data_IF_868890329274
#
_entry.id   IF_868890329274
#
_cell.length_a   1.000
_cell.length_b   1.000
_cell.length_c   1.000
_cell.angle_alpha   90.00
_cell.angle_beta   90.00
_cell.angle_gamma   90.00
#
_symmetry.space_group_name_H-M   'P 1'
#
loop_
_entity.id
_entity.type
_entity.pdbx_description
1 polymer ?
#
# COMPACT_ATOMS: atom_id res chain seq x y z
N UNK A 1 19.98 0.26 -8.94
CA UNK A 1 18.59 -0.26 -8.40
C UNK A 1 17.92 -0.07 -9.09
N UNK A 2 17.04 -0.51 -9.69
CA UNK A 2 16.15 -0.08 -9.83
C UNK A 2 14.43 0.34 -9.05
N UNK A 3 14.12 1.82 -9.20
CA UNK A 3 13.22 1.76 -8.49
C UNK A 3 12.00 0.88 -8.48
N UNK A 4 11.23 0.60 -7.19
CA UNK A 4 10.46 -0.48 -7.18
C UNK A 4 9.05 0.26 -7.84
N UNK A 5 8.26 -0.35 -8.50
CA UNK A 5 7.08 -0.26 -9.59
C UNK A 5 5.76 0.47 -7.92
N UNK A 6 4.78 1.14 -8.36
CA UNK A 6 3.86 0.98 -7.73
C UNK A 6 3.02 0.03 -6.91
N UNK A 7 2.78 -0.68 -7.57
CA UNK A 7 2.09 -2.41 -7.18
C UNK A 7 3.09 -3.14 -5.95
N UNK A 8 4.84 -3.11 -6.59
CA UNK A 8 5.74 -3.57 -5.64
C UNK A 8 5.58 -2.65 -4.19
N UNK A 9 4.92 -1.69 -4.14
CA UNK A 9 5.32 -0.82 -2.96
C UNK A 9 4.33 -0.75 -2.52
N UNK A 10 3.27 -0.92 -3.32
CA UNK A 10 1.85 -1.17 -2.53
C UNK A 10 1.65 -2.78 -1.94
N UNK A 11 2.80 -3.71 -1.98
CA UNK A 11 2.99 -4.63 -1.46
C UNK A 11 3.92 -5.15 -0.55
N UNK A 12 4.60 -3.94 -0.19
CA UNK A 12 5.53 -4.22 0.64
C UNK A 12 4.97 -3.08 1.59
N UNK A 13 4.14 -2.58 1.77
CA UNK A 13 3.15 -1.62 2.74
C UNK A 13 2.15 -2.71 2.93
N UNK A 14 1.29 -3.71 2.28
CA UNK A 14 0.46 -4.37 2.29
C UNK A 14 1.40 -5.11 3.45
N UNK A 15 2.54 -5.73 3.19
CA UNK A 15 3.24 -6.66 4.30
C UNK A 15 3.91 -6.19 5.83
N UNK A 16 3.90 -4.81 5.67
CA UNK A 16 4.31 -4.24 6.62
C UNK A 16 2.87 -4.27 7.60
N UNK A 17 2.01 -3.53 6.77
CA UNK A 17 0.43 -3.05 7.92
C UNK A 17 -0.01 -4.59 8.09
N UNK A 18 0.47 -6.01 7.40
CA UNK A 18 0.01 -6.94 7.86
C UNK A 18 0.54 -7.91 9.47
N UNK A 19 2.24 -7.14 9.48
CA UNK A 19 2.99 -7.19 10.33
C UNK A 19 2.62 -6.68 11.73
N UNK A 20 2.33 -5.48 11.43
CA UNK A 20 1.84 -4.39 12.41
C UNK A 20 -0.08 -5.00 13.00
N UNK A 21 -0.29 -5.19 12.26
CA UNK A 21 -1.96 -5.84 12.70
C UNK A 21 -2.11 -7.53 12.86
N UNK A 22 -1.64 -8.42 13.24
CA UNK A 22 -1.62 -10.04 13.47
C UNK A 22 -2.81 -10.33 13.81
N UNK A 23 -3.77 -9.33 14.61
CA UNK A 23 -4.97 -9.49 15.02
C UNK A 23 -6.05 -10.06 13.50
N UNK A 24 -5.45 -8.84 12.60
CA UNK A 24 -6.21 -9.02 11.21
C UNK A 24 -5.56 -9.75 10.31
N UNK A 25 -5.97 -10.84 10.24
CA UNK A 25 -4.96 -12.05 9.24
C UNK A 25 -5.37 -12.01 7.94
N UNK A 26 -6.97 -11.75 7.55
CA UNK A 26 -7.55 -10.97 6.51
C UNK A 26 -7.04 -9.75 5.72
N UNK A 27 -6.65 -8.77 6.46
CA UNK A 27 -5.66 -7.55 5.88
C UNK A 27 -4.96 -7.93 4.66
N UNK A 28 -5.76 -6.83 3.95
CA UNK A 28 -5.03 -7.01 2.44
C UNK A 28 -5.61 -5.66 1.91
N UNK A 29 -4.83 -4.37 0.83
CA UNK A 29 -4.36 -3.63 0.24
C UNK A 29 -5.00 -3.69 -0.91
N UNK A 30 -5.57 -2.75 -1.72
CA UNK A 30 -5.34 -2.37 -3.13
C UNK A 30 -5.57 -0.73 -3.01
N UNK A 31 -5.21 -0.61 -4.63
CA UNK A 31 -5.11 1.12 -4.73
C UNK A 31 -6.14 1.23 -6.04
N UNK A 32 -6.71 2.44 -6.06
CA UNK A 32 -6.39 3.21 -7.44
C UNK A 32 -5.81 4.08 -7.81
N UNK A 33 -5.60 4.05 -8.62
CA UNK A 33 -4.24 4.64 -9.85
C UNK A 33 -5.05 5.43 -10.98
N UNK A 34 -4.41 6.63 -11.00
CA UNK A 34 -4.66 7.72 -12.37
C UNK A 34 -4.51 7.07 -13.70
N UNK A 35 -5.19 6.99 -14.72
CA UNK A 35 -4.26 6.89 -15.69
C UNK A 35 -3.75 8.09 -16.51
N UNK A 36 -2.46 7.55 -16.03
CA UNK A 36 -1.37 8.94 -16.00
C UNK A 36 0.07 8.34 -16.30
N UNK A 37 0.91 8.25 -16.64
CA UNK A 37 2.40 7.86 -16.78
C UNK A 37 2.82 9.00 -15.47
N UNK A 38 3.77 8.14 -14.24
CA UNK A 38 4.60 8.67 -13.31
C UNK A 38 3.46 8.52 -12.21
N UNK A 39 2.01 8.92 -12.38
CA UNK A 39 0.87 9.04 -11.41
C UNK A 39 1.17 8.25 -9.98
N UNK A 40 0.90 8.23 -9.06
CA UNK A 40 0.67 7.47 -8.07
C UNK A 40 -0.14 6.59 -7.62
N UNK A 41 -0.84 7.00 -6.60
CA UNK A 41 -2.44 6.51 -6.77
C UNK A 41 -3.09 7.76 -5.86
N UNK A 42 -4.80 7.26 -6.63
CA UNK A 42 -5.53 8.31 -5.87
C UNK A 42 -6.40 7.61 -4.87
N UNK A 43 -6.21 6.13 -4.46
CA UNK A 43 -6.77 5.98 -2.97
C UNK A 43 -5.97 4.57 -2.69
N UNK A 44 -6.41 4.15 -1.38
CA UNK A 44 -5.82 3.13 -1.06
C UNK A 44 -7.80 2.27 -0.35
N UNK A 45 -7.34 1.71 -0.85
CA UNK A 45 -8.51 0.68 -0.53
C UNK A 45 -8.14 -0.33 0.39
N UNK A 46 -8.44 -1.00 1.72
CA UNK A 46 -8.51 -1.17 2.80
C UNK A 46 -9.40 -2.59 3.24
N UNK A 47 -9.25 -4.05 3.36
CA UNK A 47 -10.10 -5.33 3.01
C UNK A 47 -9.60 -5.95 4.40
N UNK A 48 -10.57 -6.73 4.82
CA UNK A 48 -10.54 -7.60 5.87
C UNK A 48 -10.46 -6.72 7.30
N UNK A 49 -11.38 -5.43 7.36
CA UNK A 49 -10.89 -5.19 8.44
C UNK A 49 -12.91 -4.44 8.68
N UNK A 50 -13.62 -5.71 9.31
CA UNK A 50 -15.04 -5.44 9.42
C UNK A 50 -15.52 -4.83 10.47
N UNK A 51 -16.71 -4.24 9.81
CA UNK A 51 -17.20 -3.39 11.15
C UNK A 51 -16.77 -2.35 12.14
N UNK A 52 -15.09 -1.58 11.69
CA UNK A 52 -14.83 -0.76 12.29
C UNK A 52 -13.87 0.00 11.60
N UNK A 53 -14.82 1.06 11.48
CA UNK A 53 -14.68 2.27 10.33
C UNK A 53 -13.56 3.07 10.40
N UNK A 54 -13.06 3.39 12.06
CA UNK A 54 -11.86 4.21 12.72
C UNK A 54 -10.38 3.80 12.25
N UNK A 55 -10.81 2.29 12.37
CA UNK A 55 -9.66 0.84 12.41
C UNK A 55 -9.34 1.26 10.91
N UNK A 56 -10.41 0.97 10.05
CA UNK A 56 -9.91 1.26 8.10
C UNK A 56 -9.57 2.55 8.22
N UNK A 57 -9.74 3.78 8.52
CA UNK A 57 -9.42 4.87 8.45
C UNK A 57 -7.88 5.20 9.13
N UNK A 58 -7.90 4.32 9.97
CA UNK A 58 -5.96 4.54 10.19
C UNK A 58 -5.01 3.57 9.85
N UNK A 59 -5.54 2.54 9.27
CA UNK A 59 -4.75 1.58 8.51
C UNK A 59 -4.42 2.38 6.94
N UNK A 60 -5.84 3.28 6.33
CA UNK A 60 -5.18 3.84 5.29
C UNK A 60 -4.47 4.53 5.25
N UNK A 61 -4.85 5.29 6.85
CA UNK A 61 -4.07 6.62 6.63
C UNK A 61 -2.50 5.96 7.16
N UNK A 62 -2.04 5.29 7.69
CA UNK A 62 -0.59 4.66 7.87
C UNK A 62 0.19 4.03 6.35
N UNK A 63 -1.05 3.71 5.86
CA UNK A 63 -1.04 3.14 4.59
C UNK A 63 -0.07 4.01 3.44
N UNK A 64 -0.77 4.95 3.57
CA UNK A 64 -0.68 6.38 2.73
C UNK A 64 0.69 7.23 2.93
N UNK A 65 1.10 7.25 4.44
CA UNK A 65 2.05 7.60 4.77
C UNK A 65 3.67 6.86 4.49
N UNK A 66 3.25 5.40 4.68
CA UNK A 66 4.74 4.77 4.17
C UNK A 66 4.66 4.90 2.44
N UNK A 67 3.51 4.57 1.65
CA UNK A 67 3.75 4.86 0.43
C UNK A 67 4.64 6.58 -0.06
N UNK A 68 4.05 7.24 0.45
CA UNK A 68 4.28 8.76 0.82
C UNK A 68 6.30 8.73 0.87
N UNK A 69 6.71 8.31 2.20
CA UNK A 69 7.90 7.63 2.07
C UNK A 69 8.85 7.04 1.53
N UNK A 70 8.01 6.23 0.60
CA UNK A 70 8.88 5.56 -0.29
C UNK A 70 8.59 6.03 -1.84
N UNK A 71 8.63 7.62 -1.71
CA UNK A 71 8.14 7.83 -2.84
C UNK A 71 7.01 8.04 -3.85
N UNK A 72 6.18 7.43 -3.24
CA UNK A 72 4.51 7.02 -3.92
C UNK A 72 3.72 7.87 -3.46
N UNK A 73 3.32 8.66 -3.66
CA UNK A 73 1.98 9.89 -3.71
C UNK A 73 0.61 9.24 -3.35
N UNK A 74 -0.23 9.65 -2.46
CA UNK A 74 -1.12 9.27 -2.79
C UNK A 74 -2.53 10.06 -2.43
N UNK A 75 -2.73 11.05 -3.49
CA UNK A 75 -3.63 11.93 -3.88
C UNK A 75 -4.86 11.77 -4.89
N UNK A 76 -6.05 12.47 -4.79
CA UNK A 76 -6.88 12.33 -5.85
C UNK A 76 -6.92 13.33 -6.83
N UNK A 77 -6.42 12.96 -8.15
CA UNK A 77 -6.28 14.74 -9.30
C UNK A 77 -7.83 14.60 -10.15
N UNK A 78 -8.35 15.80 -10.05
CA UNK A 78 -9.08 15.84 -11.11
C UNK A 78 -9.13 15.81 -12.21
N UNK A 79 -9.83 15.36 -13.45
CA UNK A 79 -9.80 15.33 -14.87
C UNK A 79 -8.84 13.50 -15.23
N UNK A 80 -8.71 13.08 -14.22
CA UNK A 80 -8.27 11.79 -14.48
C UNK A 80 -8.44 10.26 -13.99
N UNK A 81 -9.25 9.26 -15.22
CA UNK A 81 -10.04 8.29 -14.86
C UNK A 81 -9.36 7.43 -13.89
N UNK A 82 -9.54 6.45 -12.70
CA UNK A 82 -8.74 5.81 -12.05
C UNK A 82 -9.02 4.37 -12.34
N UNK A 83 -8.13 3.60 -12.14
CA UNK A 83 -8.60 2.11 -11.95
C UNK A 83 -7.81 1.28 -11.10
N UNK A 84 -8.52 0.22 -10.58
CA UNK A 84 -7.77 -1.14 -9.62
C UNK A 84 -6.84 -0.86 -9.84
N UNK A 85 -5.63 -1.28 -8.52
CA UNK A 85 -4.42 -1.62 -9.05
C UNK A 85 -4.15 -2.93 -7.42
N UNK A 86 -3.88 -3.97 -8.05
CA UNK A 86 -3.91 -4.90 -6.96
C UNK A 86 -1.93 -4.70 -6.92
N UNK A 87 -1.76 -5.41 -5.57
CA UNK A 87 -0.31 -5.25 -4.95
C UNK A 87 0.46 -6.63 -5.55
N UNK A 88 1.97 -6.24 -6.11
CA UNK A 88 2.55 -7.55 -6.52
C UNK A 88 2.98 -7.94 -4.56
N UNK A 89 2.10 -9.01 -4.65
CA UNK A 89 3.04 -9.51 -3.06
C UNK A 89 4.20 -10.33 -3.03
N UNK A 90 5.19 -10.22 -1.98
CA UNK A 90 6.00 -10.82 -1.59
C UNK A 90 5.83 -12.24 -1.46
N UNK A 91 5.86 -13.75 -2.43
CA UNK A 91 5.98 -14.89 -2.47
C UNK A 91 6.17 -15.64 -0.89
N UNK A 92 7.84 -15.16 -1.16
CA UNK A 92 8.56 -16.44 0.37
C UNK A 92 8.77 -15.11 1.00
N UNK A 93 9.09 -16.19 2.42
CA UNK A 93 9.53 -15.25 3.64
C UNK A 93 11.04 -14.37 3.48
N UNK A 94 11.76 -15.12 2.75
CA UNK A 94 12.84 -14.21 2.35
C UNK A 94 12.48 -12.31 1.77
N UNK A 95 11.49 -12.54 0.61
CA UNK A 95 10.87 -11.72 -0.14
C UNK A 95 10.10 -11.08 0.91
N UNK A 96 9.19 -11.18 1.06
CA UNK A 96 8.61 -10.54 2.88
C UNK A 96 9.66 -9.75 3.89
N UNK A 97 10.51 -9.92 4.25
CA UNK A 97 11.56 -9.75 5.42
C UNK A 97 11.98 -8.61 4.37
N UNK A 98 12.45 -8.77 3.63
CA UNK A 98 13.38 -7.70 2.32
C UNK A 98 11.83 -6.35 2.07
N UNK A 99 11.05 -6.39 2.31
CA UNK A 99 10.01 -5.87 1.98
C UNK A 99 9.68 -5.32 3.12
N UNK A 100 10.22 -5.95 4.14
CA UNK A 100 10.04 -5.15 5.80
C UNK A 100 11.28 -4.22 6.21
N UNK A 101 12.14 -4.64 5.76
CA UNK A 101 13.45 -4.12 5.34
C UNK A 101 13.44 -2.50 5.41
N UNK A 102 12.86 -2.60 3.69
CA UNK A 102 12.40 -1.29 2.53
C UNK A 102 11.65 -0.18 3.85
N UNK A 103 10.38 -0.90 4.19
CA UNK A 103 9.36 -0.03 5.07
C UNK A 103 9.98 0.28 6.24
N UNK A 104 10.73 -0.23 6.86
CA UNK A 104 11.45 0.04 8.37
C UNK A 104 12.35 1.11 7.49
N UNK A 105 13.46 1.29 6.75
CA UNK A 105 14.65 2.15 6.11
C UNK A 105 13.90 3.47 5.96
N UNK A 106 12.87 3.45 5.50
CA UNK A 106 11.80 4.76 5.03
C UNK A 106 11.09 5.56 6.20
N UNK A 107 11.15 4.83 7.46
CA UNK A 107 10.17 5.31 8.28
C UNK A 107 11.64 6.61 9.75
#
# INVERSE_FOLDING_TARGET
>A
MDTPDRQTLLGFVEAAMRADNPDLPSLRLAAQAHYRPGSGFAFIEVYGVDDQRDRRRCIRAEANRLLGLLGCKVDLEVGYDVFTVYPTRPETAHQRLRALKVVRKAQ
#
